data_IF_800039663838
#
_entry.id   IF_800039663838
#
_cell.length_a   1.000
_cell.length_b   1.000
_cell.length_c   1.000
_cell.angle_alpha   90.00
_cell.angle_beta   90.00
_cell.angle_gamma   90.00
#
_symmetry.space_group_name_H-M   'P 1'
#
loop_
_entity.id
_entity.type
_entity.pdbx_description
1 polymer ?
#
# COMPACT_ATOMS: atom_id res chain seq x y z
N UNK A 1 17.87 5.35 -20.07
CA UNK A 1 16.96 6.02 -19.47
C UNK A 1 15.70 4.61 -18.88
N UNK A 2 15.30 3.53 -19.90
CA UNK A 2 14.82 2.41 -19.83
C UNK A 2 14.71 1.67 -18.94
N UNK A 3 15.90 1.35 -18.23
CA UNK A 3 16.12 0.83 -16.80
C UNK A 3 16.20 1.49 -15.62
N UNK A 4 15.74 3.02 -15.66
CA UNK A 4 15.43 3.32 -14.20
C UNK A 4 13.45 2.96 -14.38
N UNK A 5 12.62 3.56 -15.30
CA UNK A 5 11.71 3.27 -15.20
C UNK A 5 11.00 1.90 -15.05
N UNK A 6 12.06 0.90 -15.58
CA UNK A 6 11.39 -0.44 -14.67
C UNK A 6 11.70 -0.72 -13.47
N UNK A 7 13.26 -0.21 -13.24
CA UNK A 7 13.43 -0.44 -11.66
C UNK A 7 12.15 0.45 -10.44
N UNK A 8 11.97 1.10 -11.03
CA UNK A 8 10.34 1.91 -10.24
C UNK A 8 9.55 1.75 -10.43
N UNK A 9 9.23 0.90 -11.52
CA UNK A 9 7.80 0.25 -11.60
C UNK A 9 7.96 -1.16 -10.52
N UNK A 10 9.05 -1.58 -10.47
CA UNK A 10 9.36 -2.75 -9.84
C UNK A 10 9.40 -2.59 -8.03
N UNK A 11 10.17 -1.22 -7.96
CA UNK A 11 9.69 -0.90 -6.06
C UNK A 11 8.54 -0.48 -6.07
N UNK A 12 8.26 0.46 -6.70
CA UNK A 12 6.28 0.19 -6.88
C UNK A 12 5.68 -1.05 -6.79
N UNK A 13 6.17 -1.46 -7.40
CA UNK A 13 5.13 -3.36 -7.54
C UNK A 13 5.23 -3.89 -6.29
N UNK A 14 7.04 -4.15 -5.69
CA UNK A 14 6.73 -4.69 -4.20
C UNK A 14 6.47 -3.87 -3.43
N UNK A 15 6.30 -2.91 -2.88
CA UNK A 15 5.78 -1.83 -2.28
C UNK A 15 4.15 -1.95 -2.17
N UNK A 16 3.84 -2.39 -3.20
CA UNK A 16 1.91 -2.51 -3.45
C UNK A 16 1.95 -4.28 -2.74
N UNK A 17 2.87 -5.27 -3.34
CA UNK A 17 2.79 -6.19 -2.86
C UNK A 17 3.05 -6.40 -1.50
N UNK A 18 3.63 -5.66 -0.53
CA UNK A 18 4.23 -5.64 0.75
C UNK A 18 2.79 -5.25 1.34
N UNK A 19 2.09 -3.86 1.25
CA UNK A 19 0.83 -3.33 1.27
C UNK A 19 0.29 -4.33 1.37
N UNK A 20 -0.31 -4.99 0.20
CA UNK A 20 -1.66 -6.46 0.20
C UNK A 20 -1.32 -7.10 1.13
N UNK A 21 0.07 -7.56 1.33
CA UNK A 21 0.04 -8.76 2.27
C UNK A 21 -0.12 -8.36 3.54
N UNK A 22 0.17 -7.04 4.31
CA UNK A 22 0.22 -6.53 5.45
C UNK A 22 -1.45 -6.56 5.47
N UNK A 23 -2.58 -6.08 4.50
CA UNK A 23 -3.55 -5.86 4.78
C UNK A 23 -4.40 -7.50 4.52
N UNK A 24 -3.60 -8.73 3.60
CA UNK A 24 -4.28 -9.77 3.86
C UNK A 24 -3.88 -10.65 5.68
N UNK A 25 -2.70 -10.41 6.20
CA UNK A 25 -2.61 -10.45 7.34
C UNK A 25 -3.65 -9.83 8.81
N UNK A 26 -3.98 -8.53 8.60
CA UNK A 26 -4.96 -7.50 8.75
C UNK A 26 -6.29 -8.13 9.05
N UNK A 27 -6.45 -8.37 7.64
CA UNK A 27 -7.84 -9.46 7.33
C UNK A 27 -8.32 -10.60 8.67
N UNK A 28 -6.96 -11.70 8.04
CA UNK A 28 -7.18 -12.72 9.40
C UNK A 28 -7.26 -12.12 10.45
N UNK A 29 -6.33 -11.52 11.19
CA UNK A 29 -6.21 -10.93 12.74
C UNK A 29 -7.72 -10.39 13.30
N UNK A 30 -8.46 -9.63 11.83
CA UNK A 30 -9.82 -9.06 12.49
C UNK A 30 -10.61 -9.06 12.06
N UNK A 31 -10.90 -9.23 10.81
CA UNK A 31 -11.95 -9.62 10.37
C UNK A 31 -12.73 -10.66 10.05
N UNK A 32 -12.04 -11.98 10.36
CA UNK A 32 -12.13 -13.62 10.24
C UNK A 32 -13.16 -13.73 11.36
N UNK A 33 -12.66 -13.00 12.49
CA UNK A 33 -13.29 -13.41 13.97
C UNK A 33 -14.77 -12.48 14.17
N UNK A 34 -14.66 -11.77 13.68
CA UNK A 34 -16.36 -11.08 13.93
C UNK A 34 -17.53 -11.89 12.40
N UNK A 35 -16.92 -12.33 11.34
CA UNK A 35 -17.62 -12.66 10.33
C UNK A 35 -19.09 -11.68 9.89
N UNK A 36 -18.60 -10.25 10.31
CA UNK A 36 -19.53 -9.52 9.66
C UNK A 36 -19.19 -9.19 7.82
N UNK A 37 -20.58 -8.70 7.41
CA UNK A 37 -20.61 -8.63 6.10
C UNK A 37 -19.67 -7.18 5.61
N UNK A 38 -20.16 -6.14 6.45
CA UNK A 38 -20.07 -5.06 6.69
C UNK A 38 -18.32 -4.29 6.61
N UNK A 39 -17.42 -5.47 7.61
CA UNK A 39 -16.02 -5.28 8.07
C UNK A 39 -15.57 -5.62 7.14
N UNK A 40 -15.81 -6.68 6.06
CA UNK A 40 -15.47 -7.24 4.77
C UNK A 40 -15.70 -6.14 3.84
N UNK A 41 -16.49 -5.18 3.36
CA UNK A 41 -16.27 -4.50 2.48
C UNK A 41 -15.92 -2.83 2.93
N UNK A 42 -15.68 -2.62 4.63
CA UNK A 42 -14.76 -1.68 4.47
C UNK A 42 -13.15 -1.84 4.69
N UNK A 43 -13.04 -3.09 4.44
CA UNK A 43 -11.48 -3.46 4.75
C UNK A 43 -11.09 -3.03 2.97
N UNK A 44 -11.76 -4.03 1.94
CA UNK A 44 -11.81 -3.30 0.96
C UNK A 44 -11.70 -1.99 0.33
N UNK A 45 -12.69 -1.33 0.96
CA UNK A 45 -12.71 0.19 0.77
C UNK A 45 -11.05 0.90 1.10
N UNK A 46 -10.65 0.48 2.42
CA UNK A 46 -9.62 0.90 3.17
C UNK A 46 -8.39 0.30 2.15
N UNK A 47 -8.05 -0.99 1.23
CA UNK A 47 -6.67 -1.17 0.66
C UNK A 47 -6.73 -0.17 -0.56
N UNK A 48 -8.02 -0.22 -1.28
CA UNK A 48 -8.29 0.76 -2.32
C UNK A 48 -7.75 2.60 -1.83
N UNK A 49 -8.56 2.55 -0.96
CA UNK A 49 -7.90 3.80 -0.66
C UNK A 49 -6.21 5.05 -0.26
N UNK A 50 -6.01 3.30 0.40
CA UNK A 50 -4.85 3.39 0.79
C UNK A 50 -3.84 3.09 -0.42
N UNK A 51 -3.91 2.26 -1.79
CA UNK A 51 -3.26 2.18 -2.82
C UNK A 51 -3.47 2.92 -3.94
N UNK A 52 -4.17 3.92 -4.02
CA UNK A 52 -4.65 5.06 -4.76
C UNK A 52 -3.41 5.71 -5.19
N UNK A 53 -2.85 6.47 -4.00
CA UNK A 53 -2.23 7.16 -4.26
C UNK A 53 -0.86 7.17 -5.04
N UNK A 54 -0.27 6.23 -4.35
CA UNK A 54 1.31 6.05 -5.05
C UNK A 54 1.13 5.09 -6.79
N UNK A 55 -0.56 4.66 -6.91
CA UNK A 55 -0.52 4.58 -8.97
C UNK A 55 -1.29 5.43 -9.62
N UNK A 56 -1.70 6.42 -9.01
CA UNK A 56 -1.60 8.21 -9.58
C UNK A 56 -0.50 8.71 -9.44
N UNK A 57 0.55 8.76 -8.42
CA UNK A 57 1.78 9.06 -8.60
C UNK A 57 2.85 8.07 -9.73
N UNK A 58 2.77 7.09 -9.79
CA UNK A 58 3.84 6.41 -10.73
C UNK A 58 3.06 6.68 -11.88
N UNK A 59 1.73 6.61 -11.81
CA UNK A 59 1.16 7.10 -13.69
C UNK A 59 1.76 8.32 -13.91
N UNK A 60 1.02 9.50 -12.96
CA UNK A 60 1.75 11.04 -13.35
C UNK A 60 3.38 10.86 -13.63
N UNK A 61 3.82 10.56 -12.95
CA UNK A 61 5.22 10.31 -13.15
C UNK A 61 5.89 9.39 -14.60
N UNK A 62 5.15 8.55 -15.15
CA UNK A 62 5.00 8.14 -16.25
C UNK A 62 5.19 8.84 -17.29
N UNK A 63 3.82 9.83 -17.33
CA UNK A 63 3.76 10.76 -18.31
C UNK A 63 3.88 12.06 -18.52
N UNK A 64 4.49 12.73 -17.22
CA UNK A 64 5.09 13.87 -17.75
C UNK A 64 6.91 13.83 -17.23
N UNK A 65 7.11 14.39 -18.16
CA UNK A 65 8.67 15.02 -18.22
C UNK A 65 9.49 15.61 -16.91
N UNK A 66 9.14 15.34 -15.88
CA UNK A 66 9.45 15.81 -14.96
C UNK A 66 11.56 15.85 -14.72
N UNK A 67 12.02 17.77 -15.19
CA UNK A 67 13.26 17.81 -15.16
C UNK A 67 13.55 17.54 -14.03
N UNK A 68 13.25 17.69 -12.73
CA UNK A 68 13.75 17.41 -11.47
C UNK A 68 13.22 16.57 -10.86
N UNK A 69 13.62 16.18 -9.31
CA UNK A 69 12.99 15.30 -8.73
C UNK A 69 11.54 15.10 -8.38
N UNK A 70 10.56 14.14 -8.96
CA UNK A 70 9.38 14.08 -8.42
C UNK A 70 9.00 13.86 -6.58
N UNK A 71 8.93 14.84 -5.74
CA UNK A 71 8.84 15.18 -4.85
C UNK A 71 7.46 14.37 -4.46
N UNK A 72 6.57 14.57 -4.96
CA UNK A 72 4.66 13.54 -4.97
C UNK A 72 5.26 12.25 -5.18
N UNK A 73 5.81 11.74 -5.71
CA UNK A 73 6.29 10.19 -6.10
C UNK A 73 7.41 9.83 -4.70
N UNK A 74 8.10 10.63 -4.54
CA UNK A 74 8.63 10.13 -3.29
C UNK A 74 7.87 10.29 -1.84
N UNK A 75 6.70 11.00 -1.50
CA UNK A 75 5.98 11.89 -0.20
C UNK A 75 5.11 9.90 -0.86
N UNK A 76 4.47 9.75 -1.70
CA UNK A 76 3.46 8.42 -2.40
C UNK A 76 4.01 7.40 -1.66
N UNK A 77 5.69 7.00 -1.85
CA UNK A 77 5.88 5.69 -1.17
C UNK A 77 6.49 5.89 0.01
N UNK A 78 6.68 6.65 0.56
CA UNK A 78 6.57 6.63 2.47
C UNK A 78 5.62 6.65 2.85
N UNK A 79 4.54 7.49 2.56
CA UNK A 79 3.01 7.16 2.60
C UNK A 79 2.77 5.72 2.26
N UNK A 80 2.99 4.95 1.70
CA UNK A 80 3.15 3.72 1.55
C UNK A 80 3.40 2.96 2.60
N UNK A 81 4.80 3.07 2.84
CA UNK A 81 5.87 2.49 3.63
C UNK A 81 4.59 2.60 5.04
N UNK A 82 4.96 3.69 5.38
CA UNK A 82 4.00 4.06 6.63
C UNK A 82 2.79 3.21 6.74
N UNK A 83 1.40 3.23 5.99
CA UNK A 83 0.81 2.60 6.09
C UNK A 83 0.94 0.85 6.35
N UNK A 84 1.46 0.53 5.62
CA UNK A 84 2.35 -1.04 5.50
C UNK A 84 2.62 -1.41 6.55
N UNK A 85 3.63 -0.13 7.43
CA UNK A 85 3.97 -0.92 8.69
C UNK A 85 2.92 -0.45 9.13
N UNK A 86 1.77 0.47 9.38
CA UNK A 86 0.92 0.51 11.01
C UNK A 86 -0.09 -0.51 10.21
N UNK A 87 -0.14 -1.11 9.39
CA UNK A 87 -1.35 -2.55 9.34
C UNK A 87 -0.75 -3.58 9.45
N UNK A 88 1.01 -3.62 9.34
CA UNK A 88 1.53 -4.97 10.03
C UNK A 88 1.14 -4.89 11.71
N UNK A 89 2.08 -4.28 12.06
CA UNK A 89 1.99 -3.68 13.42
C UNK A 89 0.82 -4.15 14.05
N UNK A 90 -0.26 -3.32 14.17
CA UNK A 90 -1.69 -3.50 13.91
C UNK A 90 -1.91 -5.35 13.83
N UNK A 91 -1.88 -6.15 12.92
CA UNK A 91 -1.71 -7.39 12.98
C UNK A 91 -1.51 -7.91 13.81
N UNK A 92 0.06 -7.66 13.69
CA UNK A 92 0.83 -8.36 14.89
C UNK A 92 0.51 -8.49 16.08
N UNK A 93 0.07 -7.36 17.01
CA UNK A 93 -0.68 -6.71 17.85
C UNK A 93 -1.50 -7.40 18.52
N UNK A 94 -2.29 -8.01 17.29
CA UNK A 94 -4.11 -8.24 17.49
C UNK A 94 -3.88 -9.97 17.85
N UNK A 95 -2.80 -10.33 16.80
CA UNK A 95 -2.31 -11.83 16.96
C UNK A 95 -1.76 -12.12 17.90
N UNK A 96 -0.90 -11.54 18.72
CA UNK A 96 -0.03 -11.93 19.77
C UNK A 96 -0.68 -11.54 20.77
N UNK A 97 -1.79 -11.06 21.06
CA UNK A 97 -3.06 -10.43 22.13
C UNK A 97 -4.24 -11.56 21.65
N UNK A 98 -4.32 -12.62 20.77
CA UNK A 98 -5.71 -13.14 20.54
C UNK A 98 -5.01 -14.82 21.51
#
# INVERSE_FOLDING_TARGET
>A
MTNLMGRLALYASLSYLLLLISFICMYYAYAIPKRTKFARYIFIGIIIACGTPLAVALVNHSIMDYVDANIGLGLSFMLTWAITGLVFLLSLIRQIRK
#
